data_IF_331507741343
#
_entry.id   IF_331507741343
#
_cell.length_a   1.000
_cell.length_b   1.000
_cell.length_c   1.000
_cell.angle_alpha   90.00
_cell.angle_beta   90.00
_cell.angle_gamma   90.00
#
_symmetry.space_group_name_H-M   'P 1'
#
loop_
_entity.id
_entity.type
_entity.pdbx_description
1 polymer ?
#
# COMPACT_ATOMS: atom_id res chain seq x y z
N UNK A 1 -0.36 -3.91 9.31
CA UNK A 1 -0.56 -3.84 10.53
C UNK A 1 0.71 -4.64 11.06
N UNK A 2 0.77 -5.85 11.05
CA UNK A 2 1.92 -6.88 11.43
C UNK A 2 3.15 -5.52 10.89
N UNK A 3 3.75 -5.71 9.93
CA UNK A 3 4.99 -4.57 9.88
C UNK A 3 5.36 -3.20 10.40
N UNK A 4 4.17 -2.36 11.01
CA UNK A 4 3.77 -1.58 11.51
C UNK A 4 3.86 -1.77 13.18
N UNK A 5 3.42 -2.77 13.68
CA UNK A 5 3.63 -2.95 14.61
C UNK A 5 5.03 -3.65 15.07
N UNK A 6 5.65 -4.14 14.15
CA UNK A 6 7.09 -4.74 14.73
C UNK A 6 7.62 -3.68 14.19
N UNK A 7 7.66 -2.49 13.41
CA UNK A 7 8.49 -1.46 13.51
C UNK A 7 8.55 -0.49 14.58
N UNK A 8 7.12 -0.35 15.72
CA UNK A 8 7.10 0.62 16.27
C UNK A 8 7.53 0.05 17.58
N UNK A 9 7.37 -1.60 17.68
CA UNK A 9 8.07 -2.16 18.98
C UNK A 9 9.70 -1.54 19.10
N UNK A 10 10.39 -1.74 17.86
CA UNK A 10 11.64 -1.58 17.31
C UNK A 10 12.10 -0.47 17.92
N UNK A 11 10.83 0.58 17.98
CA UNK A 11 11.17 2.49 18.32
C UNK A 11 10.81 2.27 19.85
N UNK A 12 10.85 1.47 20.69
CA UNK A 12 9.92 1.33 22.26
C UNK A 12 8.60 1.54 22.69
N UNK A 13 7.94 1.61 21.03
CA UNK A 13 6.59 1.61 21.57
C UNK A 13 6.22 0.35 22.38
N UNK A 14 5.04 0.60 23.26
CA UNK A 14 4.32 -0.57 23.57
C UNK A 14 2.87 -1.63 22.91
N UNK A 15 3.24 -1.50 21.69
CA UNK A 15 1.69 -2.07 21.00
C UNK A 15 2.42 -3.47 20.52
N UNK A 16 1.08 -3.93 19.98
CA UNK A 16 0.40 -5.59 19.82
C UNK A 16 -0.33 -5.65 18.81
N UNK A 17 -0.87 -6.46 18.37
CA UNK A 17 -1.66 -7.23 17.63
C UNK A 17 -2.07 -8.76 17.70
N UNK A 18 -3.60 -8.83 17.83
CA UNK A 18 -4.02 -10.23 17.91
C UNK A 18 -5.08 -10.48 15.94
N UNK A 19 -4.06 -11.67 15.54
CA UNK A 19 -4.88 -11.64 14.27
C UNK A 19 -5.83 -13.08 14.57
N UNK A 20 -7.28 -12.26 14.36
CA UNK A 20 -8.30 -13.45 14.68
C UNK A 20 -8.30 -14.41 13.06
N UNK A 21 -8.10 -15.66 13.72
CA UNK A 21 -7.65 -16.51 12.78
C UNK A 21 -9.32 -17.33 12.35
N UNK A 22 -9.60 -17.97 13.40
CA UNK A 22 -11.08 -18.49 13.41
C UNK A 22 -11.87 -17.03 14.07
N UNK A 23 -13.09 -16.66 13.04
CA UNK A 23 -13.60 -16.10 13.18
C UNK A 23 -15.09 -16.82 13.94
N UNK A 24 -15.37 -17.51 13.53
CA UNK A 24 -16.62 -18.52 13.82
C UNK A 24 -16.28 -20.24 13.77
N UNK A 25 -16.49 -21.04 15.01
CA UNK A 25 -17.01 -20.80 16.17
C UNK A 25 -16.18 -19.44 17.16
N UNK A 26 -16.10 -18.48 17.59
CA UNK A 26 -15.48 -17.55 18.05
C UNK A 26 -14.95 -18.17 19.70
N UNK A 27 -13.73 -18.42 19.78
CA UNK A 27 -13.48 -19.36 21.32
C UNK A 27 -13.01 -17.87 22.18
N UNK A 28 -14.23 -17.57 23.50
CA UNK A 28 -13.36 -16.70 24.19
C UNK A 28 -11.97 -16.80 24.67
N UNK A 29 -11.87 -18.09 25.54
CA UNK A 29 -10.62 -19.08 26.13
C UNK A 29 -9.33 -18.70 25.23
N UNK A 30 -9.45 -19.10 23.86
CA UNK A 30 -8.38 -18.37 23.08
C UNK A 30 -7.80 -16.97 22.99
N UNK A 31 -8.90 -16.14 22.71
CA UNK A 31 -8.98 -14.76 22.86
C UNK A 31 -8.26 -14.18 23.72
N UNK A 32 -8.65 -14.50 25.01
CA UNK A 32 -8.58 -13.62 26.42
C UNK A 32 -7.15 -14.68 26.62
N UNK A 33 -6.81 -15.80 26.25
CA UNK A 33 -4.78 -16.12 26.55
C UNK A 33 -4.08 -15.48 25.84
N UNK A 34 -4.90 -14.82 24.52
CA UNK A 34 -3.74 -14.01 23.58
C UNK A 34 -3.81 -12.57 23.99
N UNK A 35 -4.38 -12.47 24.76
CA UNK A 35 -4.03 -10.53 25.65
C UNK A 35 -2.93 -10.68 26.89
N UNK A 36 -2.12 -9.85 26.91
CA UNK A 36 -0.87 -9.32 27.58
C UNK A 36 -1.93 -8.86 28.95
N UNK A 37 -1.65 -9.41 30.05
CA UNK A 37 -2.11 -8.72 31.11
C UNK A 37 -1.78 -7.04 31.13
N UNK A 38 -1.22 -6.23 30.75
CA UNK A 38 -0.88 -5.60 30.75
C UNK A 38 -2.03 -4.43 29.43
N UNK A 39 -2.38 -4.99 28.71
CA UNK A 39 -3.07 -4.62 27.83
C UNK A 39 -4.11 -3.37 28.53
N UNK A 40 -3.98 -2.20 27.85
CA UNK A 40 -5.17 -0.94 28.70
C UNK A 40 -6.20 -0.70 27.61
N UNK A 41 -5.95 -0.63 26.24
CA UNK A 41 -6.64 -0.57 25.18
C UNK A 41 -6.83 -1.09 24.39
N UNK A 42 -7.88 -1.77 23.37
CA UNK A 42 -7.86 -2.57 22.55
C UNK A 42 -9.08 -1.98 21.59
N UNK A 43 -8.52 -1.60 20.10
CA UNK A 43 -9.17 -1.28 19.03
C UNK A 43 -9.67 -2.32 18.16
N UNK A 44 -10.90 -2.49 17.82
CA UNK A 44 -10.95 -3.65 16.81
C UNK A 44 -11.52 -3.03 15.61
N UNK A 45 -10.71 -3.76 14.49
CA UNK A 45 -11.01 -3.12 13.31
C UNK A 45 -12.00 -4.06 12.40
N UNK A 46 -13.01 -3.40 12.37
CA UNK A 46 -13.79 -4.70 10.95
C UNK A 46 -13.28 -3.92 9.71
N UNK A 47 -13.77 -4.70 8.59
CA UNK A 47 -13.53 -4.27 7.57
C UNK A 47 -15.36 -4.68 6.50
N UNK A 48 -16.26 -4.33 7.66
CA UNK A 48 -17.61 -4.07 7.02
C UNK A 48 -18.69 -2.79 7.63
N UNK A 49 -19.49 -2.74 7.30
CA UNK A 49 -20.27 -1.40 8.04
C UNK A 49 -21.50 -2.00 7.96
N UNK A 50 -22.69 -2.04 9.25
CA UNK A 50 -23.49 -2.76 9.31
C UNK A 50 -24.30 -1.15 9.95
N UNK A 51 -25.03 -0.28 8.96
CA UNK A 51 -25.88 0.93 9.57
C UNK A 51 -26.64 0.58 10.32
N UNK A 52 -27.24 1.77 11.18
CA UNK A 52 -27.82 1.20 12.41
C UNK A 52 -27.88 0.52 13.62
N UNK A 53 -26.50 -0.69 13.47
CA UNK A 53 -25.88 -1.73 14.44
C UNK A 53 -25.08 -0.48 15.51
N UNK A 54 -25.24 -1.30 16.99
CA UNK A 54 -24.19 -0.75 17.94
C UNK A 54 -22.93 -0.49 17.53
N UNK A 55 -22.39 -1.35 16.48
CA UNK A 55 -21.13 -1.78 16.58
C UNK A 55 -20.83 -2.65 15.60
N UNK A 56 -19.83 -3.02 14.88
CA UNK A 56 -19.38 -3.87 13.79
C UNK A 56 -19.55 -5.52 14.44
N UNK A 57 -19.40 -6.18 14.02
CA UNK A 57 -19.23 -7.05 14.26
C UNK A 57 -18.01 -8.35 15.07
N UNK A 58 -17.18 -7.34 14.42
CA UNK A 58 -15.58 -7.90 15.40
C UNK A 58 -15.47 -7.34 16.74
N UNK A 59 -15.75 -6.36 16.63
CA UNK A 59 -15.73 -5.27 17.54
C UNK A 59 -16.86 -5.51 19.14
N UNK A 60 -18.24 -6.21 18.32
CA UNK A 60 -18.68 -6.22 19.34
C UNK A 60 -18.79 -8.21 20.06
N UNK A 61 -18.24 -8.51 19.13
CA UNK A 61 -17.80 -10.05 19.60
C UNK A 61 -16.52 -10.01 20.60
N UNK A 62 -15.60 -9.21 20.55
CA UNK A 62 -14.61 -8.85 21.19
C UNK A 62 -15.00 -7.67 22.40
N UNK A 63 -16.15 -6.72 22.36
CA UNK A 63 -16.92 -6.55 23.82
C UNK A 63 -17.35 -7.57 24.66
N UNK A 64 -17.84 -8.27 23.79
CA UNK A 64 -18.74 -9.99 24.66
C UNK A 64 -17.79 -10.32 24.91
N UNK A 65 -16.66 -11.24 24.65
CA UNK A 65 -15.55 -12.00 24.99
C UNK A 65 -14.82 -11.56 25.96
N UNK A 66 -14.42 -10.08 25.95
CA UNK A 66 -14.17 -9.37 27.38
C UNK A 66 -15.03 -9.48 28.30
N UNK A 67 -16.42 -9.18 28.18
CA UNK A 67 -16.97 -9.17 29.44
C UNK A 67 -17.49 -10.22 29.73
N UNK A 68 -17.66 -11.12 28.64
CA UNK A 68 -18.01 -12.66 29.28
C UNK A 68 -17.03 -13.58 30.18
N UNK A 69 -15.67 -13.15 29.62
CA UNK A 69 -14.23 -13.16 30.33
C UNK A 69 -14.27 -12.90 31.71
N UNK A 70 -14.49 -11.80 32.05
CA UNK A 70 -14.02 -11.11 33.38
C UNK A 70 -15.48 -11.71 34.07
N UNK A 71 -16.97 -11.98 33.96
CA UNK A 71 -17.47 -12.71 34.25
C UNK A 71 -17.65 -14.36 34.90
N UNK A 72 -16.68 -14.79 34.01
CA UNK A 72 -15.95 -16.23 34.49
C UNK A 72 -14.84 -15.99 35.21
N UNK A 73 -13.97 -15.42 35.34
CA UNK A 73 -12.50 -15.17 35.98
C UNK A 73 -11.65 -15.53 35.57
N UNK A 74 -11.71 -15.87 33.76
CA UNK A 74 -10.78 -16.31 33.12
C UNK A 74 -9.83 -15.00 32.56
N UNK A 75 -9.91 -13.89 32.82
CA UNK A 75 -9.32 -12.83 32.56
C UNK A 75 -7.76 -12.29 33.80
N UNK A 76 -7.07 -11.73 32.75
CA UNK A 76 -5.87 -11.44 34.15
C UNK A 76 -5.29 -9.74 33.59
N UNK A 77 -6.54 -8.93 33.33
CA UNK A 77 -6.17 -7.28 33.54
C UNK A 77 -6.24 -6.81 34.90
N UNK A 78 -5.01 -5.57 35.41
CA UNK A 78 -5.39 -5.40 36.39
C UNK A 78 -6.38 -3.85 36.54
N UNK A 79 -7.07 -3.57 35.52
CA UNK A 79 -8.18 -2.74 34.68
C UNK A 79 -8.17 -3.34 33.56
N UNK A 80 -10.13 -3.10 33.56
CA UNK A 80 -10.79 -3.79 31.89
C UNK A 80 -10.17 -2.75 31.37
N UNK A 81 -10.00 -3.17 30.18
CA UNK A 81 -9.55 -2.43 28.65
C UNK A 81 -10.18 -1.51 28.08
N UNK A 82 -10.02 -0.01 27.97
CA UNK A 82 -10.84 0.27 26.97
C UNK A 82 -10.96 -0.19 25.49
N UNK A 83 -12.19 -0.38 25.00
CA UNK A 83 -12.53 -1.06 23.70
C UNK A 83 -13.18 -0.48 22.53
N UNK A 84 -12.24 0.13 21.41
CA UNK A 84 -12.75 0.89 20.69
C UNK A 84 -12.92 0.09 19.05
N UNK A 85 -14.31 0.50 18.79
CA UNK A 85 -14.32 -0.16 17.29
C UNK A 85 -13.68 0.86 16.02
N UNK A 86 -13.56 0.24 14.79
CA UNK A 86 -13.53 1.10 13.61
C UNK A 86 -13.51 0.38 12.72
N UNK A 87 -14.26 0.99 11.75
CA UNK A 87 -13.70 0.43 10.12
C UNK A 87 -12.84 1.21 9.37
N UNK A 88 -12.24 0.54 8.29
CA UNK A 88 -11.00 0.43 7.45
C UNK A 88 -11.61 -0.69 5.91
N UNK A 89 -10.86 -0.15 4.82
CA UNK A 89 -10.72 -0.78 3.76
C UNK A 89 -11.34 -1.35 3.11
N UNK A 90 -13.02 -0.51 3.14
CA UNK A 90 -14.24 -1.08 2.67
C UNK A 90 -13.90 -0.55 1.07
N UNK A 91 -14.94 -1.85 0.09
CA UNK A 91 -14.34 -1.70 -1.02
C UNK A 91 -12.97 -1.61 -1.62
N UNK A 92 -12.09 -2.12 -0.95
CA UNK A 92 -10.48 -2.24 -1.25
C UNK A 92 -9.61 -0.53 -1.08
N UNK A 93 -10.27 0.13 0.22
CA UNK A 93 -9.75 1.62 0.15
C UNK A 93 -8.54 0.91 0.53
N UNK A 94 -7.93 1.39 0.19
CA UNK A 94 -6.38 1.71 1.23
C UNK A 94 -6.04 1.42 2.65
N UNK A 95 -5.55 0.48 3.32
CA UNK A 95 -4.63 0.26 4.26
C UNK A 95 -3.66 0.02 4.60
N UNK A 96 -2.62 1.28 4.69
CA UNK A 96 -1.28 1.83 5.36
C UNK A 96 -0.90 1.73 6.29
N UNK A 97 0.47 1.72 6.43
CA UNK A 97 1.47 1.64 7.63
C UNK A 97 1.08 2.65 8.39
N UNK A 98 0.66 3.80 7.37
CA UNK A 98 0.43 5.26 8.15
C UNK A 98 -0.81 5.28 9.28
N UNK A 99 -1.66 4.48 8.63
CA UNK A 99 -3.30 4.04 8.91
C UNK A 99 -3.31 3.96 10.04
N UNK A 100 -2.22 2.63 10.18
CA UNK A 100 -2.50 1.68 11.58
C UNK A 100 -1.64 2.54 12.68
N UNK A 101 -0.65 3.25 12.55
CA UNK A 101 -0.43 4.10 13.00
C UNK A 101 -1.23 4.96 13.54
N UNK A 102 -2.12 6.41 12.97
CA UNK A 102 -2.94 6.57 13.31
C UNK A 102 -3.79 6.08 13.91
N UNK A 103 -4.27 4.89 14.01
CA UNK A 103 -5.35 4.01 14.91
C UNK A 103 -4.23 3.96 16.30
N UNK A 104 -3.33 3.44 16.69
CA UNK A 104 -2.10 3.66 17.64
C UNK A 104 -2.00 4.51 18.38
N UNK A 105 -1.94 6.02 17.74
CA UNK A 105 -1.91 7.27 18.19
C UNK A 105 -3.13 7.99 18.54
N UNK A 106 -4.57 7.44 18.00
CA UNK A 106 -6.16 7.27 18.43
C UNK A 106 -5.75 6.58 19.70
N UNK A 107 -5.38 5.19 20.01
CA UNK A 107 -5.37 4.82 21.18
C UNK A 107 -4.69 5.32 22.07
N UNK A 108 -4.15 6.16 22.20
CA UNK A 108 -2.93 7.21 23.51
C UNK A 108 -3.51 8.03 24.03
N UNK A 109 -4.99 8.64 22.96
CA UNK A 109 -5.80 9.74 24.08
C UNK A 109 -5.98 9.53 24.88
N UNK A 110 -6.31 10.59 25.67
CA UNK A 110 -7.13 10.03 26.83
C UNK A 110 -8.21 9.99 26.95
N UNK A 111 -9.46 10.20 25.76
CA UNK A 111 -10.66 10.07 25.56
C UNK A 111 -10.67 9.57 23.87
N UNK A 112 -10.54 8.22 23.45
CA UNK A 112 -10.09 7.78 22.07
C UNK A 112 -11.85 8.02 21.52
N UNK A 113 -11.79 8.32 20.35
CA UNK A 113 -12.54 7.78 19.39
C UNK A 113 -13.01 6.61 19.07
N UNK A 114 -14.61 6.04 19.54
CA UNK A 114 -15.23 4.86 19.04
C UNK A 114 -15.78 5.01 18.25
N UNK A 115 -16.27 4.46 17.11
CA UNK A 115 -16.62 3.59 15.60
C UNK A 115 -16.17 4.76 14.92
N UNK A 116 -15.32 4.91 14.81
CA UNK A 116 -14.21 5.75 14.27
C UNK A 116 -14.20 5.09 12.63
N UNK A 117 -14.12 5.97 11.61
CA UNK A 117 -13.26 5.50 10.35
C UNK A 117 -11.50 5.90 9.67
N UNK A 118 -10.77 4.96 9.09
CA UNK A 118 -9.77 5.22 9.11
C UNK A 118 -9.55 4.97 7.08
N UNK A 119 -8.67 6.12 6.80
CA UNK A 119 -8.48 6.31 5.30
C UNK A 119 -10.18 6.81 4.62
N UNK A 120 -10.49 7.46 5.02
CA UNK A 120 -11.34 8.97 4.26
C UNK A 120 -11.38 9.89 5.39
N UNK A 121 -11.89 10.90 4.86
CA UNK A 121 -12.34 12.27 5.46
C UNK A 121 -13.61 12.06 5.45
N UNK A 122 -14.42 11.94 6.25
CA UNK A 122 -15.27 12.06 6.98
C UNK A 122 -16.03 13.37 7.62
N UNK A 123 -16.28 14.08 7.10
CA UNK A 123 -16.79 15.70 7.15
C UNK A 123 -18.16 15.67 7.42
N UNK A 124 -18.90 15.47 7.54
CA UNK A 124 -20.66 15.02 7.86
C UNK A 124 -20.60 14.63 8.97
N UNK A 125 -20.18 13.10 9.63
CA UNK A 125 -20.10 12.54 10.73
C UNK A 125 -19.55 12.69 11.50
N UNK A 126 -18.21 13.34 11.32
CA UNK A 126 -16.84 13.07 12.20
C UNK A 126 -16.48 12.18 12.06
N UNK A 127 -16.88 10.72 11.63
CA UNK A 127 -16.10 9.44 12.42
C UNK A 127 -14.44 9.38 12.17
N UNK A 128 -14.06 9.99 11.07
CA UNK A 128 -12.96 9.76 10.58
C UNK A 128 -11.69 10.18 11.84
N UNK A 129 -11.02 9.55 11.97
CA UNK A 129 -9.47 9.34 12.91
C UNK A 129 -8.17 10.44 11.56
N UNK A 130 -7.43 11.00 12.05
CA UNK A 130 -6.15 11.70 11.66
C UNK A 130 -5.27 10.66 11.58
N UNK A 131 -4.13 10.80 10.58
CA UNK A 131 -2.97 10.17 10.06
C UNK A 131 -1.88 10.88 9.64
N UNK A 132 -0.54 10.50 9.68
CA UNK A 132 0.46 11.46 8.52
C UNK A 132 0.25 10.59 7.17
N UNK A 133 -0.02 10.91 6.33
CA UNK A 133 -0.48 9.57 5.55
C UNK A 133 1.82 9.86 4.49
N UNK A 134 2.25 10.63 4.86
CA UNK A 134 3.87 10.35 4.65
C UNK A 134 4.82 9.48 5.34
N UNK A 135 3.67 8.72 6.21
CA UNK A 135 4.48 7.86 7.45
C UNK A 135 4.83 6.24 6.64
N UNK A 136 6.40 6.06 6.37
CA UNK A 136 6.23 4.99 5.74
C UNK A 136 7.40 4.24 6.30
N UNK A 137 7.13 2.78 6.50
CA UNK A 137 8.21 1.67 7.17
C UNK A 137 8.87 1.01 6.41
N UNK A 138 8.83 1.17 4.86
CA UNK A 138 9.45 0.08 4.54
C UNK A 138 10.97 0.63 3.90
N UNK A 139 11.60 -0.38 4.48
CA UNK A 139 12.80 -0.16 4.30
C UNK A 139 13.66 -0.06 3.07
N UNK A 140 15.08 0.99 2.73
CA UNK A 140 15.87 1.22 1.96
C UNK A 140 16.01 0.79 1.07
N UNK A 141 16.82 -0.78 0.72
CA UNK A 141 17.02 -2.16 0.75
C UNK A 141 16.04 -2.47 0.07
N UNK A 142 14.84 -2.60 -0.40
CA UNK A 142 13.50 -2.74 -0.72
C UNK A 142 13.12 -1.65 -2.20
N UNK A 143 13.40 -2.70 -2.92
CA UNK A 143 13.17 -2.43 -4.56
C UNK A 143 11.14 -1.97 -4.45
N UNK A 144 11.16 -0.82 -5.06
CA UNK A 144 9.52 -0.62 -4.88
C UNK A 144 9.63 -0.08 -6.34
N UNK A 145 8.82 -0.57 -7.64
CA UNK A 145 8.82 -0.33 -9.06
C UNK A 145 7.06 0.42 -9.01
N UNK A 146 7.13 1.21 -9.66
CA UNK A 146 5.78 1.42 -10.63
C UNK A 146 6.13 1.69 -11.99
N UNK A 147 5.03 1.17 -12.55
CA UNK A 147 4.87 1.29 -14.18
C UNK A 147 3.40 1.47 -14.40
N UNK A 148 3.49 2.59 -14.77
CA UNK A 148 2.09 3.37 -16.05
C UNK A 148 2.00 2.29 -16.96
N UNK A 149 1.19 1.95 -17.64
CA UNK A 149 0.84 1.53 -18.70
C UNK A 149 -0.63 1.74 -19.35
N UNK A 150 -0.71 1.15 -20.78
CA UNK A 150 -2.00 1.13 -21.43
C UNK A 150 -2.87 -0.21 -21.29
N UNK A 151 -3.82 -0.36 -21.13
CA UNK A 151 -4.67 -1.39 -21.45
C UNK A 151 -4.23 -2.23 -22.44
N UNK A 152 -3.91 -3.39 -22.70
CA UNK A 152 -3.23 -3.93 -23.68
C UNK A 152 -2.68 -3.53 -24.56
N UNK A 153 -1.13 -2.58 -23.70
CA UNK A 153 0.38 -2.70 -24.45
C UNK A 153 1.21 -3.27 -23.96
N UNK A 154 0.70 -4.71 -23.04
CA UNK A 154 1.60 -5.61 -22.21
C UNK A 154 2.67 -5.61 -21.20
N UNK A 155 2.53 -4.21 -20.75
CA UNK A 155 3.05 -3.98 -19.40
C UNK A 155 2.76 -5.02 -18.31
N UNK A 156 1.53 -4.93 -17.82
CA UNK A 156 1.22 -5.94 -16.92
C UNK A 156 1.51 -7.83 -17.01
N UNK A 157 1.79 -7.93 -18.00
CA UNK A 157 2.19 -9.40 -18.59
C UNK A 157 4.01 -9.49 -18.68
N UNK A 158 4.51 -8.33 -18.94
CA UNK A 158 5.77 -8.27 -18.71
C UNK A 158 6.07 -8.21 -17.24
N UNK A 159 5.23 -7.56 -16.47
CA UNK A 159 5.86 -7.30 -15.10
C UNK A 159 5.65 -8.67 -14.14
N UNK A 160 4.58 -9.10 -14.76
CA UNK A 160 4.28 -10.76 -13.84
C UNK A 160 5.56 -11.41 -14.66
N UNK A 161 5.65 -11.38 -15.60
CA UNK A 161 7.13 -12.03 -16.39
C UNK A 161 8.51 -11.95 -15.78
N UNK A 162 8.48 -10.30 -15.01
CA UNK A 162 9.59 -10.21 -14.38
C UNK A 162 9.90 -10.98 -13.13
N UNK A 163 8.50 -10.41 -12.48
CA UNK A 163 7.85 -10.67 -11.01
C UNK A 163 8.54 -12.26 -11.03
N UNK A 164 8.04 -13.34 -11.84
CA UNK A 164 8.71 -14.68 -11.73
C UNK A 164 10.35 -15.17 -12.20
N UNK A 165 10.43 -14.33 -13.18
CA UNK A 165 11.88 -14.49 -13.36
C UNK A 165 12.61 -13.59 -12.19
N UNK A 166 12.48 -12.51 -11.53
CA UNK A 166 13.17 -12.31 -10.15
C UNK A 166 12.87 -13.26 -8.91
N UNK A 167 11.78 -13.82 -9.31
CA UNK A 167 11.57 -15.20 -7.82
C UNK A 167 11.42 -16.37 -8.01
N UNK A 168 12.34 -16.76 -9.46
CA UNK A 168 12.84 -18.34 -9.60
C UNK A 168 14.65 -17.72 -9.73
N UNK A 169 15.07 -16.69 -10.36
CA UNK A 169 16.96 -16.84 -10.79
C UNK A 169 17.12 -15.81 -9.24
N UNK A 170 16.56 -15.72 -8.27
CA UNK A 170 17.35 -15.21 -7.11
C UNK A 170 16.37 -15.45 -5.87
N UNK A 171 17.16 -14.98 -4.37
CA UNK A 171 16.25 -15.64 -3.49
C UNK A 171 15.24 -14.56 -2.95
N UNK A 172 15.18 -13.18 -3.58
CA UNK A 172 14.28 -12.23 -3.13
C UNK A 172 12.91 -12.68 -2.76
N UNK A 173 12.16 -12.48 -1.88
CA UNK A 173 10.69 -12.50 -2.39
C UNK A 173 10.03 -11.47 -3.59
N UNK A 174 9.36 -11.71 -3.91
CA UNK A 174 8.41 -10.91 -4.80
C UNK A 174 7.44 -10.90 -4.47
N UNK A 175 6.86 -9.48 -5.19
CA UNK A 175 5.66 -9.07 -4.79
C UNK A 175 4.78 -8.33 -5.88
N UNK A 176 3.76 -8.83 -6.46
CA UNK A 176 2.72 -7.86 -7.64
C UNK A 176 1.52 -7.75 -7.23
N UNK A 177 1.72 -5.92 -7.49
CA UNK A 177 0.15 -5.98 -7.40
C UNK A 177 -0.26 -4.54 -8.97
N UNK A 178 -1.80 -5.14 -9.16
CA UNK A 178 -1.91 -4.69 -10.68
C UNK A 178 -3.08 -3.74 -10.40
N UNK A 179 -3.16 -2.69 -10.37
CA UNK A 179 -4.46 -2.24 -10.70
C UNK A 179 -5.04 -1.46 -11.98
N UNK A 180 -6.16 -1.73 -12.15
CA UNK A 180 -7.19 -1.96 -13.43
C UNK A 180 -7.87 -0.88 -13.17
N UNK A 181 -8.42 -0.10 -14.27
CA UNK A 181 -9.65 0.62 -14.81
C UNK A 181 -10.58 -0.04 -14.85
N UNK A 182 -12.29 0.32 -14.48
CA UNK A 182 -12.73 -0.83 -14.79
C UNK A 182 -13.72 -0.70 -16.21
N UNK A 183 -13.28 -0.09 -17.18
CA UNK A 183 -13.04 -0.48 -18.84
C UNK A 183 -12.08 -1.03 -19.17
N UNK A 184 -12.88 -1.57 -20.25
CA UNK A 184 -12.31 -3.09 -20.61
C UNK A 184 -10.85 -2.50 -21.62
N UNK A 185 -10.79 -1.56 -22.48
CA UNK A 185 -9.70 -1.84 -23.14
C UNK A 185 -9.33 0.29 -23.16
N UNK A 186 -7.90 0.38 -23.73
CA UNK A 186 -7.39 1.37 -23.62
C UNK A 186 -7.58 2.16 -22.51
N UNK A 187 -7.53 1.78 -21.13
CA UNK A 187 -7.32 2.26 -19.96
C UNK A 187 -6.03 2.29 -19.40
N UNK A 188 -6.03 3.31 -18.31
CA UNK A 188 -5.10 3.18 -17.59
C UNK A 188 -4.18 2.26 -16.55
N UNK A 189 -2.86 1.37 -16.59
CA UNK A 189 -2.64 0.36 -15.81
C UNK A 189 -1.89 0.51 -14.44
N UNK A 190 -1.56 0.27 -13.74
CA UNK A 190 -0.45 0.49 -12.79
C UNK A 190 -0.42 -0.65 -11.82
N UNK A 191 0.95 -0.92 -12.35
CA UNK A 191 1.55 -2.23 -11.77
C UNK A 191 2.60 -1.82 -10.37
N UNK A 192 2.54 -2.12 -9.41
CA UNK A 192 3.25 -2.22 -8.09
C UNK A 192 4.27 -3.27 -7.82
N UNK A 193 4.97 -3.53 -8.00
CA UNK A 193 6.01 -4.34 -7.72
C UNK A 193 7.31 -3.92 -6.86
N UNK A 194 7.64 -4.78 -5.47
CA UNK A 194 8.72 -4.92 -5.17
C UNK A 194 9.19 -5.85 -4.77
N UNK A 195 10.42 -5.95 -4.33
CA UNK A 195 11.43 -7.47 -4.56
C UNK A 195 12.35 -6.82 -3.33
N UNK A 196 12.62 -7.76 -2.40
CA UNK A 196 13.82 -7.90 -1.05
C UNK A 196 14.19 -9.15 -0.46
N UNK A 197 15.32 -9.15 0.02
CA UNK A 197 15.47 -10.49 0.93
C UNK A 197 14.83 -11.05 1.84
N UNK A 198 13.98 -10.29 2.04
CA UNK A 198 13.40 -10.35 3.50
C UNK A 198 11.21 -10.81 2.72
N UNK A 199 10.84 -11.71 3.59
CA UNK A 199 9.35 -11.78 3.33
C UNK A 199 8.64 -10.36 3.22
N UNK A 200 7.89 -10.43 2.33
CA UNK A 200 7.15 -9.15 1.65
C UNK A 200 5.24 -9.15 2.06
N UNK A 201 5.50 -8.36 3.87
CA UNK A 201 3.86 -8.17 3.90
C UNK A 201 3.09 -7.25 3.72
N UNK A 202 3.43 -6.33 3.24
CA UNK A 202 2.87 -5.04 2.82
C UNK A 202 1.95 -5.39 1.66
N UNK A 203 0.63 -5.69 2.20
CA UNK A 203 -0.39 -5.63 1.66
C UNK A 203 -1.55 -4.40 1.18
N UNK A 204 -0.30 -3.25 0.04
CA UNK A 204 -0.78 -1.47 0.26
C UNK A 204 -0.43 -1.13 -1.00
N UNK A 205 -0.54 -0.26 -1.83
CA UNK A 205 -0.30 0.16 -2.82
C UNK A 205 1.52 1.18 -2.41
N UNK A 206 2.10 0.71 -3.36
CA UNK A 206 3.55 1.75 -3.39
C UNK A 206 3.36 2.73 -3.34
N UNK A 207 3.70 3.70 -2.32
CA UNK A 207 3.96 5.27 -2.20
C UNK A 207 4.69 6.41 -2.27
N UNK A 208 5.72 5.39 -2.00
CA UNK A 208 7.15 5.56 -2.56
C UNK A 208 7.97 4.84 -3.72
N UNK A 209 8.03 5.15 -4.18
CA UNK A 209 8.98 4.48 -5.72
C UNK A 209 10.50 4.72 -5.83
N UNK A 210 10.92 3.59 -6.22
CA UNK A 210 12.22 3.66 -6.32
C UNK A 210 12.92 3.57 -7.74
N UNK A 211 11.96 3.19 -8.35
CA UNK A 211 11.76 2.78 -9.67
C UNK A 211 10.30 3.51 -10.29
N UNK A 212 10.16 4.34 -11.43
CA UNK A 212 8.63 4.74 -11.74
C UNK A 212 9.33 4.31 -13.20
N UNK A 213 8.07 3.97 -14.07
CA UNK A 213 8.16 3.99 -15.57
C UNK A 213 6.87 4.10 -15.76
N UNK A 214 6.97 5.24 -16.94
CA UNK A 214 5.99 5.69 -18.14
C UNK A 214 5.50 4.94 -19.29
N UNK A 215 4.75 4.13 -20.01
CA UNK A 215 4.81 3.46 -21.28
C UNK A 215 4.21 4.31 -22.22
N UNK A 216 3.53 5.25 -21.99
CA UNK A 216 2.94 6.49 -22.43
C UNK A 216 2.93 7.91 -22.30
N UNK A 217 3.60 8.05 -23.17
CA UNK A 217 3.93 9.78 -23.23
C UNK A 217 3.35 10.50 -22.69
N UNK A 218 1.60 9.96 -23.35
CA UNK A 218 0.42 11.29 -23.27
C UNK A 218 -0.22 10.76 -21.71
N UNK A 219 0.42 10.18 -20.85
CA UNK A 219 -0.14 10.02 -19.45
C UNK A 219 0.36 11.54 -18.65
N UNK A 220 1.39 11.81 -19.16
CA UNK A 220 1.92 13.15 -18.28
C UNK A 220 1.24 14.34 -18.18
N UNK A 221 0.46 14.36 -19.39
CA UNK A 221 -0.68 15.61 -19.37
C UNK A 221 -1.66 15.45 -18.36
N UNK A 222 -1.95 13.96 -18.38
CA UNK A 222 -3.26 13.51 -17.71
C UNK A 222 -3.37 13.34 -16.01
N UNK A 223 -2.02 12.72 -16.24
CA UNK A 223 -1.95 11.92 -14.62
C UNK A 223 -0.61 12.55 -13.90
N UNK A 224 -0.73 12.75 -12.37
CA UNK A 224 0.43 12.84 -12.07
C UNK A 224 1.31 11.78 -11.42
N UNK A 225 2.14 10.78 -12.33
CA UNK A 225 2.59 9.80 -12.68
C UNK A 225 4.16 10.00 -11.91
N UNK A 226 4.38 10.85 -11.57
CA UNK A 226 5.75 11.28 -10.56
C UNK A 226 5.41 11.49 -8.83
N UNK A 227 4.17 11.81 -8.75
CA UNK A 227 3.46 11.52 -6.86
C UNK A 227 4.46 10.90 -6.08
N UNK A 228 4.52 9.34 -6.37
CA UNK A 228 5.11 8.39 -5.84
C UNK A 228 6.77 8.08 -5.50
N UNK A 229 6.97 9.43 -6.55
CA UNK A 229 8.70 9.24 -7.34
C UNK A 229 9.28 9.59 -5.63
N UNK A 230 10.71 8.47 -5.21
CA UNK A 230 11.28 9.57 -4.22
C UNK A 230 12.41 10.59 -4.78
N UNK A 231 13.04 11.24 -4.05
CA UNK A 231 14.45 12.07 -4.69
C UNK A 231 15.37 10.85 -4.76
N UNK A 232 16.24 11.31 -5.72
CA UNK A 232 16.88 10.55 -6.73
C UNK A 232 16.82 9.26 -7.57
N UNK A 233 15.56 8.83 -7.60
CA UNK A 233 14.90 7.61 -8.09
C UNK A 233 14.98 7.74 -9.95
N UNK A 234 14.99 6.63 -10.34
CA UNK A 234 14.98 6.60 -11.83
C UNK A 234 13.55 6.64 -12.58
N UNK A 235 13.50 7.32 -13.25
CA UNK A 235 12.28 7.56 -14.33
C UNK A 235 12.58 7.46 -15.14
N UNK A 236 12.07 6.09 -15.74
CA UNK A 236 12.08 5.61 -17.46
C UNK A 236 10.45 6.32 -17.86
N UNK A 237 11.23 6.74 -19.15
CA UNK A 237 9.57 7.06 -20.11
C UNK A 237 9.84 6.65 -21.50
N UNK A 238 8.84 6.06 -22.03
CA UNK A 238 8.43 5.89 -23.58
C UNK A 238 8.17 6.92 -23.94
N UNK A 239 9.28 7.43 -24.78
CA UNK A 239 8.77 9.06 -25.54
C UNK A 239 9.53 8.67 -27.05
N UNK A 240 8.22 9.28 -27.83
CA UNK A 240 8.57 9.62 -29.22
C UNK A 240 9.37 10.17 -29.65
N UNK A 241 9.94 11.33 -28.44
CA UNK A 241 11.30 12.33 -28.82
C UNK A 241 12.28 12.20 -28.19
N UNK A 242 13.31 12.60 -29.39
CA UNK A 242 14.30 12.09 -28.74
C UNK A 242 14.89 13.02 -27.01
N UNK A 243 16.28 12.36 -26.53
CA UNK A 243 16.52 12.74 -25.31
C UNK A 243 17.01 14.26 -24.96
N UNK A 244 17.07 14.54 -26.37
CA UNK A 244 17.63 15.65 -26.47
C UNK A 244 16.30 17.16 -26.05
N UNK A 245 15.19 16.43 -27.32
CA UNK A 245 14.19 17.65 -27.57
C UNK A 245 13.06 17.46 -26.84
N UNK A 246 12.80 15.93 -25.91
CA UNK A 246 11.57 15.33 -24.91
C UNK A 246 11.34 16.47 -23.59
N UNK A 247 12.61 17.10 -23.20
CA UNK A 247 12.21 18.18 -22.20
C UNK A 247 11.59 18.91 -22.70
N UNK A 248 11.34 19.46 -24.07
CA UNK A 248 10.45 20.71 -23.96
C UNK A 248 9.05 20.34 -24.12
N UNK A 249 8.87 19.15 -24.84
CA UNK A 249 7.52 18.50 -24.74
C UNK A 249 6.73 17.85 -23.49
N UNK A 250 7.80 18.09 -22.38
CA UNK A 250 7.05 17.81 -20.62
C UNK A 250 5.94 19.13 -20.51
N UNK A 251 5.01 18.77 -19.42
CA UNK A 251 4.40 19.42 -19.08
C UNK A 251 5.43 20.42 -18.25
N UNK A 252 4.99 21.39 -17.51
CA UNK A 252 5.89 22.39 -16.34
C UNK A 252 5.72 21.64 -15.40
N UNK A 253 4.93 20.77 -14.68
CA UNK A 253 4.38 20.36 -13.69
C UNK A 253 5.23 19.20 -13.52
N UNK A 254 5.23 18.43 -14.83
CA UNK A 254 6.52 16.88 -14.63
C UNK A 254 7.62 17.63 -14.72
N UNK A 255 8.53 18.52 -15.41
CA UNK A 255 9.77 19.15 -15.07
C UNK A 255 9.73 19.74 -13.90
N UNK A 256 8.92 20.17 -13.15
CA UNK A 256 9.23 21.04 -11.73
C UNK A 256 9.54 19.49 -11.17
N UNK A 257 8.84 18.89 -10.98
CA UNK A 257 9.13 17.82 -10.12
C UNK A 257 10.03 16.93 -10.57
N UNK A 258 10.52 16.74 -11.52
CA UNK A 258 12.31 16.06 -12.28
C UNK A 258 13.28 17.03 -11.89
N UNK A 259 12.92 18.42 -11.40
CA UNK A 259 14.18 19.16 -11.11
C UNK A 259 14.27 18.86 -9.37
N UNK A 260 13.07 18.90 -8.84
CA UNK A 260 12.94 18.75 -7.34
C UNK A 260 13.05 17.72 -6.40
N UNK A 261 12.76 16.66 -6.98
CA UNK A 261 12.69 15.12 -6.95
C UNK A 261 14.51 14.99 -7.01
N UNK A 262 15.23 15.81 -7.96
CA UNK A 262 16.90 15.09 -8.71
C UNK A 262 16.83 13.96 -9.27
N UNK A 263 15.30 13.38 -10.13
CA UNK A 263 15.07 12.37 -10.65
C UNK A 263 16.39 11.92 -11.65
N UNK A 264 17.15 10.73 -12.20
CA UNK A 264 17.45 10.11 -12.81
C UNK A 264 16.75 10.01 -14.04
N UNK A 265 16.59 10.87 -14.97
CA UNK A 265 15.53 10.85 -16.13
C UNK A 265 16.55 10.40 -17.13
N UNK A 266 15.57 9.03 -17.70
CA UNK A 266 15.76 8.16 -18.88
C UNK A 266 14.62 7.66 -19.84
N UNK A 267 15.16 8.15 -20.99
CA UNK A 267 14.07 8.48 -22.67
C UNK A 267 14.51 7.45 -23.26
N UNK A 268 13.55 6.57 -23.55
CA UNK A 268 13.68 5.83 -25.02
C UNK A 268 12.38 5.53 -25.70
N UNK A 269 12.62 5.42 -27.45
CA UNK A 269 11.81 5.44 -28.30
C UNK A 269 11.20 4.28 -28.50
N UNK A 270 10.73 3.36 -27.39
CA UNK A 270 10.11 1.73 -27.77
C UNK A 270 9.62 1.53 -29.06
N UNK A 271 8.59 2.51 -29.53
CA UNK A 271 7.48 2.12 -30.49
C UNK A 271 8.57 2.18 -31.97
N UNK A 272 9.77 2.98 -32.09
CA UNK A 272 10.62 3.05 -32.92
C UNK A 272 11.30 1.59 -33.01
N UNK A 273 11.98 1.39 -31.94
CA UNK A 273 12.86 0.13 -31.94
C UNK A 273 11.97 -0.95 -32.05
N UNK A 274 10.17 -1.53 -31.40
CA UNK A 274 9.98 -2.13 -31.98
C UNK A 274 9.58 -2.88 -33.06
N UNK A 275 9.56 -1.31 -34.21
CA UNK A 275 9.22 -1.44 -35.47
C UNK A 275 10.41 -1.72 -36.06
N UNK A 276 11.67 -1.27 -35.91
CA UNK A 276 13.21 -2.03 -36.28
C UNK A 276 13.21 -3.53 -36.24
N UNK A 277 12.98 -3.92 -35.08
CA UNK A 277 13.31 -5.17 -34.37
C UNK A 277 12.10 -6.02 -35.20
N UNK A 278 11.02 -5.34 -35.89
CA UNK A 278 9.54 -7.04 -36.68
C UNK A 278 8.68 -7.17 -35.09
N UNK A 279 8.74 -6.09 -34.15
CA UNK A 279 7.56 -6.35 -32.85
C UNK A 279 6.30 -5.72 -33.19
N UNK A 280 6.20 -4.69 -34.38
CA UNK A 280 5.14 -3.81 -34.45
C UNK A 280 5.05 -2.64 -33.72
N UNK A 281 3.86 -2.83 -32.91
CA UNK A 281 3.36 -1.66 -31.59
C UNK A 281 3.71 -2.60 -30.83
N UNK A 282 4.73 -3.58 -30.37
CA UNK A 282 4.24 -4.14 -29.13
C UNK A 282 6.12 -3.46 -28.11
N UNK A 283 5.73 -3.13 -27.12
CA UNK A 283 6.98 -2.55 -26.99
C UNK A 283 7.35 -2.93 -25.30
N UNK A 284 6.46 -4.16 -24.73
CA UNK A 284 6.71 -4.62 -23.12
C UNK A 284 7.88 -5.28 -22.93
N UNK A 285 8.81 -5.85 -23.92
CA UNK A 285 10.39 -6.73 -24.11
C UNK A 285 10.78 -5.58 -23.92
N UNK A 286 10.57 -4.40 -24.72
CA UNK A 286 12.09 -3.51 -24.64
C UNK A 286 11.92 -2.73 -23.83
N UNK A 287 10.57 -2.39 -22.65
CA UNK A 287 10.49 -1.80 -21.52
C UNK A 287 10.96 -2.45 -20.63
N UNK A 288 10.70 -3.67 -20.39
CA UNK A 288 11.10 -4.26 -19.61
C UNK A 288 13.28 -4.75 -19.13
N UNK A 289 13.37 -4.69 -20.29
CA UNK A 289 15.13 -5.02 -20.72
C UNK A 289 15.44 -3.29 -20.02
N UNK A 290 14.95 -2.54 -20.58
CA UNK A 290 15.29 -0.93 -19.77
C UNK A 290 15.29 -1.40 -18.37
N UNK A 291 13.96 -1.77 -18.10
CA UNK A 291 13.68 -1.90 -16.10
C UNK A 291 14.55 -2.61 -15.39
N UNK A 292 15.20 -3.85 -16.09
CA UNK A 292 16.04 -4.92 -15.55
C UNK A 292 17.59 -4.04 -15.78
N UNK A 293 18.23 -3.28 -17.09
CA UNK A 293 19.09 -2.32 -16.89
C UNK A 293 19.12 -1.49 -16.15
N UNK A 294 18.58 -0.88 -15.67
CA UNK A 294 18.77 0.11 -14.82
C UNK A 294 17.84 0.05 -13.17
N UNK A 295 17.45 -0.99 -12.87
CA UNK A 295 16.71 -1.16 -11.45
C UNK A 295 17.50 -1.96 -10.85
#
# INVERSE_FOLDING_TARGET
AQETVEYLMKKGEKVGLIKVRLYRPFSIKHFINSLPKTVNTIAALDRTKEPGSIGEPLYTDIVTAIQEGISEGITSFKKTPKIIGGRYGLSSKEFTPAMVKGVFEEMKKEVPKNHFTIGINDDVTHSSISYGPDFSIEPASRTRAIFYGLGSDGTVGANKNSIKIIGEETDNYVQGHFVYDSRKTGALTISHLRFCPTPIHSTYLVNRANFVACHQFSFLERYDILKTAKLGVVFLLNSPYSADEVWDHLPYSIQETIIEKKLRFYVIDAYKIAKEVGLGVRINTIMQVCFFSLS
#
